data_IF_377625302810
#
_entry.id   IF_377625302810
#
_cell.length_a   1.000
_cell.length_b   1.000
_cell.length_c   1.000
_cell.angle_alpha   90.00
_cell.angle_beta   90.00
_cell.angle_gamma   90.00
#
_symmetry.space_group_name_H-M   'P 1'
#
loop_
_entity.id
_entity.type
_entity.pdbx_description
1 polymer ?
#
# COMPACT_ATOMS: atom_id res chain seq x y z
N UNK A 1 -6.07 -49.90 -26.05
CA UNK A 1 -5.90 -49.38 -27.51
C UNK A 1 -4.06 -48.61 -27.02
N UNK A 2 -3.05 -49.74 -28.00
CA UNK A 2 -1.64 -48.86 -27.32
C UNK A 2 -1.41 -48.09 -28.49
N UNK A 3 -1.01 -46.64 -27.98
CA UNK A 3 -0.21 -45.52 -29.23
C UNK A 3 1.08 -45.95 -28.62
N UNK A 4 1.76 -45.65 -30.24
CA UNK A 4 3.09 -45.42 -30.31
C UNK A 4 3.33 -44.10 -30.43
N UNK A 5 4.73 -43.23 -29.10
CA UNK A 5 4.78 -42.06 -29.90
C UNK A 5 6.18 -41.92 -29.68
N UNK A 6 6.52 -41.13 -30.85
CA UNK A 6 8.28 -40.85 -31.27
C UNK A 6 8.65 -40.15 -29.67
N UNK A 7 8.39 -39.78 -28.56
CA UNK A 7 9.07 -39.05 -27.84
C UNK A 7 8.61 -39.93 -26.63
N UNK A 8 9.69 -39.71 -25.44
CA UNK A 8 9.57 -39.79 -24.19
C UNK A 8 8.65 -38.88 -23.91
N UNK A 9 7.23 -39.08 -23.17
CA UNK A 9 6.53 -38.45 -21.86
C UNK A 9 7.63 -37.65 -21.22
N UNK A 10 8.05 -36.75 -21.20
CA UNK A 10 8.67 -36.24 -20.04
C UNK A 10 7.64 -35.21 -19.00
N UNK A 11 6.69 -35.54 -18.09
CA UNK A 11 6.53 -34.67 -17.03
C UNK A 11 6.45 -33.69 -17.37
N UNK A 12 5.85 -32.32 -17.78
CA UNK A 12 6.68 -31.42 -17.60
C UNK A 12 6.49 -31.36 -15.77
N UNK A 13 7.77 -30.97 -14.93
CA UNK A 13 7.56 -30.57 -13.90
C UNK A 13 7.28 -28.73 -13.83
N UNK A 14 5.89 -28.63 -13.90
CA UNK A 14 5.51 -27.29 -13.49
C UNK A 14 5.99 -26.99 -12.36
N UNK A 15 7.07 -26.07 -12.59
CA UNK A 15 7.50 -25.30 -11.55
C UNK A 15 6.87 -24.43 -10.10
N UNK A 16 6.90 -25.73 -9.25
CA UNK A 16 6.16 -25.47 -8.00
C UNK A 16 6.53 -23.70 -7.17
N UNK A 17 6.34 -22.74 -7.67
CA UNK A 17 6.22 -21.40 -7.72
C UNK A 17 5.71 -20.81 -5.87
N UNK A 18 6.13 -20.33 -5.53
CA UNK A 18 5.46 -19.50 -4.42
C UNK A 18 3.96 -18.85 -5.00
N UNK A 19 3.68 -18.51 -5.97
CA UNK A 19 1.93 -18.38 -5.99
C UNK A 19 1.37 -19.68 -5.82
N UNK A 20 1.72 -20.94 -6.62
CA UNK A 20 1.44 -22.19 -6.51
C UNK A 20 1.07 -22.56 -5.49
N UNK A 21 1.97 -22.83 -4.10
CA UNK A 21 2.04 -22.88 -3.06
C UNK A 21 0.79 -22.37 -2.36
N UNK A 22 0.39 -21.18 -2.57
CA UNK A 22 -0.44 -20.00 -1.98
C UNK A 22 -1.65 -20.61 -2.53
N UNK A 23 -2.08 -20.71 -4.12
CA UNK A 23 -3.16 -21.45 -4.49
C UNK A 23 -3.35 -22.59 -4.02
N UNK A 24 -2.62 -23.45 -4.21
CA UNK A 24 -2.57 -25.12 -3.46
C UNK A 24 -3.13 -25.22 -1.88
N UNK A 25 -3.17 -23.76 -1.23
CA UNK A 25 -3.62 -23.62 0.06
C UNK A 25 -4.99 -23.37 0.64
N UNK A 26 -5.98 -23.95 0.94
CA UNK A 26 -7.13 -23.52 1.42
C UNK A 26 -7.58 -22.35 2.28
N UNK A 27 -6.15 -21.99 3.28
CA UNK A 27 -6.30 -21.08 4.34
C UNK A 27 -5.62 -19.66 3.73
N UNK A 28 -5.64 -19.72 2.30
CA UNK A 28 -5.31 -18.26 1.67
C UNK A 28 -5.84 -18.28 0.34
N UNK A 29 -7.77 -18.70 0.27
CA UNK A 29 -8.47 -17.64 -0.96
C UNK A 29 -8.48 -16.38 -0.80
N UNK A 30 -8.53 -15.39 0.13
CA UNK A 30 -8.22 -14.45 0.28
C UNK A 30 -6.97 -13.75 -0.18
N UNK A 31 -5.82 -14.28 -0.27
CA UNK A 31 -4.60 -14.37 -0.10
C UNK A 31 -4.62 -14.33 -1.82
N UNK A 32 -4.85 -15.56 -2.37
CA UNK A 32 -5.00 -15.93 -3.68
C UNK A 32 -5.49 -14.72 -4.38
N UNK A 33 -6.88 -14.63 -4.04
CA UNK A 33 -7.94 -13.62 -4.74
C UNK A 33 -7.30 -12.03 -4.92
N UNK A 34 -6.98 -11.76 -3.69
CA UNK A 34 -5.64 -10.34 -3.49
C UNK A 34 -4.41 -10.23 -4.56
N UNK A 35 -4.10 -11.18 -4.87
CA UNK A 35 -3.00 -11.48 -5.59
C UNK A 35 -3.26 -11.55 -7.61
N UNK A 36 -4.31 -11.92 -7.37
CA UNK A 36 -4.97 -11.98 -9.07
C UNK A 36 -5.55 -10.86 -9.23
N UNK A 37 -6.32 -10.07 -8.46
CA UNK A 37 -7.02 -8.83 -8.45
C UNK A 37 -5.80 -7.72 -8.83
N UNK A 38 -4.69 -7.50 -8.20
CA UNK A 38 -3.15 -6.94 -8.64
C UNK A 38 -2.59 -6.77 -9.68
N UNK A 39 -2.70 -8.03 -10.11
CA UNK A 39 -1.91 -8.43 -11.41
C UNK A 39 -0.53 -9.28 -11.29
N UNK A 40 -0.15 -9.55 -10.09
CA UNK A 40 0.99 -9.84 -9.41
C UNK A 40 1.54 -11.26 -9.84
N UNK A 41 0.70 -12.20 -9.91
CA UNK A 41 0.09 -13.37 -10.26
C UNK A 41 1.49 -13.96 -11.23
N UNK A 42 2.23 -13.05 -12.30
CA UNK A 42 2.99 -13.06 -13.35
C UNK A 42 4.29 -13.12 -12.85
N UNK A 43 4.22 -11.49 -11.76
CA UNK A 43 5.46 -11.39 -11.65
C UNK A 43 6.32 -11.95 -10.30
N UNK A 44 5.25 -12.48 -9.42
CA UNK A 44 5.75 -13.52 -8.19
C UNK A 44 6.10 -14.78 -8.57
N UNK A 45 5.77 -15.22 -9.87
CA UNK A 45 5.69 -16.04 -10.60
C UNK A 45 7.20 -16.35 -11.49
N UNK A 46 7.92 -14.78 -11.40
CA UNK A 46 8.90 -15.06 -11.97
C UNK A 46 9.96 -15.90 -11.42
N UNK A 47 11.31 -15.78 -11.89
CA UNK A 47 12.69 -16.25 -11.77
C UNK A 47 13.20 -15.21 -10.31
N UNK A 48 13.09 -15.84 -9.44
CA UNK A 48 13.43 -15.35 -8.09
C UNK A 48 14.80 -15.47 -7.28
N UNK A 49 15.22 -15.66 -6.46
CA UNK A 49 14.34 -16.27 -5.19
C UNK A 49 13.69 -14.80 -4.59
N UNK A 50 12.29 -15.51 -4.12
CA UNK A 50 11.34 -14.27 -3.46
C UNK A 50 11.11 -14.93 -2.02
N UNK A 51 10.36 -14.18 -0.97
CA UNK A 51 10.65 -14.52 0.46
C UNK A 51 9.38 -14.06 0.45
N UNK A 52 8.09 -14.60 0.51
CA UNK A 52 6.86 -14.30 0.79
C UNK A 52 6.63 -14.61 1.99
N UNK A 53 5.76 -13.93 2.97
CA UNK A 53 4.93 -13.36 4.06
C UNK A 53 3.55 -13.83 3.46
N UNK A 54 3.18 -14.92 4.08
CA UNK A 54 1.68 -15.28 3.07
C UNK A 54 0.66 -14.72 4.63
N UNK A 55 -0.02 -14.25 4.88
CA UNK A 55 -1.54 -14.05 5.88
C UNK A 55 -2.30 -14.99 5.56
N UNK A 56 -2.78 -15.80 7.01
CA UNK A 56 -3.99 -16.94 6.30
C UNK A 56 -5.58 -16.10 6.46
N UNK A 57 -6.58 -16.79 5.86
CA UNK A 57 -8.04 -16.30 5.38
C UNK A 57 -8.07 -15.47 6.93
N UNK A 58 -7.81 -16.15 8.15
CA UNK A 58 -8.20 -15.81 9.28
C UNK A 58 -7.34 -14.30 9.70
N UNK A 59 -6.27 -14.00 9.41
CA UNK A 59 -5.13 -12.85 9.59
C UNK A 59 -6.01 -11.87 8.73
N UNK A 60 -6.68 -11.79 7.38
CA UNK A 60 -7.56 -10.80 7.04
C UNK A 60 -9.08 -10.42 7.70
N UNK A 61 -9.23 -11.31 8.32
CA UNK A 61 -10.83 -11.25 8.51
C UNK A 61 -10.37 -10.47 10.32
N UNK A 62 -9.33 -10.47 10.60
CA UNK A 62 -9.18 -10.15 11.56
C UNK A 62 -8.35 -8.48 11.76
N UNK A 63 -8.53 -8.06 9.90
CA UNK A 63 -8.49 -6.66 10.04
C UNK A 63 -9.66 -5.55 10.28
N UNK A 64 -9.64 -4.59 10.72
CA UNK A 64 -10.52 -3.29 10.84
C UNK A 64 -11.98 -3.36 10.01
N UNK A 65 -13.15 -3.79 10.44
CA UNK A 65 -13.95 -3.61 9.37
C UNK A 65 -14.19 -2.08 8.54
N UNK A 66 -14.04 -2.24 7.81
CA UNK A 66 -13.85 -1.24 5.98
C UNK A 66 -12.82 -1.38 5.72
N UNK A 67 -11.34 -1.91 6.24
CA UNK A 67 -10.22 -1.61 5.54
C UNK A 67 -9.96 -3.06 4.38
N UNK A 68 -10.43 -4.01 4.78
CA UNK A 68 -10.51 -5.28 3.49
C UNK A 68 -11.39 -4.45 2.55
N UNK A 69 -12.37 -4.03 2.67
CA UNK A 69 -13.05 -3.05 1.30
C UNK A 69 -12.18 -1.77 0.83
N UNK A 70 -11.97 -1.00 1.86
CA UNK A 70 -10.92 -0.28 1.30
C UNK A 70 -9.75 -0.65 -0.12
N UNK A 71 -9.34 -1.77 0.48
CA UNK A 71 -7.99 -2.14 -0.39
C UNK A 71 -8.59 -2.93 -1.69
N UNK A 72 -9.51 -3.52 -1.83
CA UNK A 72 -10.46 -4.31 -2.75
C UNK A 72 -10.94 -2.72 -3.66
N UNK A 73 -11.25 -1.73 -3.64
CA UNK A 73 -11.73 -0.40 -4.08
C UNK A 73 -10.43 -0.04 -5.04
N UNK A 74 -9.29 -0.29 -4.30
CA UNK A 74 -8.26 0.13 -5.74
C UNK A 74 -6.51 -1.36 -5.49
N UNK A 75 -6.70 -2.40 -6.71
CA UNK A 75 -6.37 -3.44 -6.71
C UNK A 75 -5.13 -2.93 -7.22
N UNK A 76 -5.02 -2.10 -8.01
CA UNK A 76 -3.35 -2.16 -8.70
C UNK A 76 -2.97 -1.15 -7.99
N UNK A 77 -3.05 0.00 -6.77
CA UNK A 77 -2.41 0.94 -6.06
C UNK A 77 -2.39 0.18 -5.11
N UNK A 78 -3.19 0.23 -3.79
CA UNK A 78 -3.11 0.67 -2.22
C UNK A 78 -2.94 -1.13 -1.97
N UNK A 79 -3.45 -1.90 -2.69
CA UNK A 79 -3.61 -3.68 -2.39
C UNK A 79 -2.23 -4.03 -3.23
N UNK A 80 -1.78 -3.65 -4.34
CA UNK A 80 -0.42 -3.84 -4.98
C UNK A 80 0.80 -3.89 -3.80
N UNK A 81 0.87 -2.50 -3.43
CA UNK A 81 1.72 -2.23 -2.45
C UNK A 81 1.81 -2.85 -1.08
N UNK A 82 0.68 -3.13 -0.39
CA UNK A 82 0.57 -4.00 0.52
C UNK A 82 0.87 -5.73 0.14
N UNK A 83 0.33 -5.93 -1.08
CA UNK A 83 0.71 -7.08 -1.37
C UNK A 83 2.73 -7.46 -1.37
N UNK A 84 2.97 -6.24 -2.28
CA UNK A 84 4.77 -5.96 -2.33
C UNK A 84 5.16 -5.99 -0.56
N UNK A 85 5.01 -5.20 -0.28
CA UNK A 85 4.95 -5.14 1.62
C UNK A 85 4.80 -6.81 2.23
N UNK A 86 4.26 -7.60 1.36
CA UNK A 86 4.52 -8.90 2.06
C UNK A 86 6.10 -9.81 1.41
N UNK A 87 5.87 -9.12 0.40
CA UNK A 87 7.25 -9.33 -0.60
C UNK A 87 8.57 -9.31 -0.29
N UNK A 88 9.35 -10.22 0.09
CA UNK A 88 10.69 -9.75 -0.13
C UNK A 88 11.60 -9.82 -1.20
N UNK A 89 13.06 -9.47 -1.75
CA UNK A 89 13.95 -10.29 -2.53
C UNK A 89 14.66 -11.41 -1.64
N UNK A 90 15.34 -12.18 -2.57
CA UNK A 90 15.83 -13.19 -1.97
C UNK A 90 15.15 -14.32 -0.95
N UNK A 91 16.05 -15.06 -0.92
CA UNK A 91 15.37 -16.41 -0.18
C UNK A 91 15.98 -16.32 1.43
N UNK A 92 15.06 -15.79 2.52
CA UNK A 92 15.31 -15.80 3.92
C UNK A 92 14.95 -16.98 4.72
N UNK A 93 15.59 -18.09 4.48
CA UNK A 93 14.67 -19.55 6.08
C UNK A 93 14.75 -18.66 6.88
N UNK A 94 14.16 -19.49 7.91
CA UNK A 94 13.76 -18.96 9.14
C UNK A 94 15.64 -19.07 10.10
N UNK A 95 16.08 -20.17 9.61
CA UNK A 95 17.28 -20.27 10.07
C UNK A 95 18.79 -18.53 10.01
N UNK A 96 18.29 -18.14 9.10
CA UNK A 96 18.89 -17.22 8.76
C UNK A 96 18.46 -15.68 9.24
N UNK A 97 17.26 -16.00 9.82
CA UNK A 97 16.78 -15.03 10.56
C UNK A 97 17.50 -14.55 11.92
N UNK A 98 17.46 -13.24 12.37
CA UNK A 98 18.62 -13.10 13.87
C UNK A 98 17.59 -11.74 14.29
N UNK A 99 17.47 -11.89 15.43
CA UNK A 99 16.71 -11.11 16.27
C UNK A 99 16.71 -9.53 16.13
N UNK A 100 16.13 -8.62 15.48
CA UNK A 100 16.55 -6.89 15.59
C UNK A 100 16.84 -7.04 13.84
N UNK A 101 16.83 -7.93 13.19
CA UNK A 101 16.88 -7.69 12.04
C UNK A 101 16.12 -6.85 10.90
N UNK A 102 16.39 -6.36 10.13
CA UNK A 102 15.25 -5.33 9.45
C UNK A 102 15.72 -6.36 7.43
N UNK A 103 14.80 -6.31 7.30
CA UNK A 103 13.91 -6.80 5.54
C UNK A 103 13.83 -5.50 5.13
N UNK A 104 14.36 -5.39 3.97
CA UNK A 104 13.52 -4.91 2.80
C UNK A 104 12.99 -4.99 1.98
N UNK A 105 11.56 -4.90 1.80
CA UNK A 105 10.47 -5.47 1.05
C UNK A 105 10.35 -5.30 -0.17
N UNK A 106 10.02 -5.63 -1.30
CA UNK A 106 9.52 -4.98 -2.60
C UNK A 106 8.76 -4.13 -2.75
N UNK A 107 7.76 -3.41 -1.81
CA UNK A 107 7.32 -2.00 -1.57
C UNK A 107 8.26 -0.88 -1.36
N UNK A 108 9.82 -1.29 -1.17
CA UNK A 108 10.89 -0.23 -0.53
C UNK A 108 10.43 0.02 1.00
N UNK A 109 9.93 -0.45 1.55
CA UNK A 109 9.61 -0.36 2.80
C UNK A 109 10.34 -1.81 3.36
N UNK A 110 10.75 -1.38 5.18
CA UNK A 110 11.72 -2.33 5.63
C UNK A 110 10.58 -2.99 6.70
N UNK A 111 10.72 -4.05 7.31
CA UNK A 111 10.00 -5.17 8.65
C UNK A 111 11.23 -5.20 9.14
N UNK A 112 11.07 -5.39 10.62
CA UNK A 112 11.68 -5.95 11.43
C UNK A 112 11.27 -7.47 12.39
N UNK A 113 12.70 -7.99 11.99
CA UNK A 113 12.27 -9.57 12.85
C UNK A 113 12.39 -9.21 14.24
N UNK A 114 11.40 -9.82 15.20
CA UNK A 114 12.04 -10.08 16.44
C UNK A 114 12.01 -11.37 16.38
N UNK A 115 12.61 -12.03 17.30
CA UNK A 115 12.77 -13.31 17.63
C UNK A 115 12.74 -13.30 19.31
N UNK A 116 11.42 -13.66 19.73
CA UNK A 116 11.42 -14.18 21.41
C UNK A 116 10.99 -15.38 21.91
N UNK A 117 10.94 -15.95 23.09
CA UNK A 117 10.58 -17.10 23.47
C UNK A 117 9.09 -17.62 22.99
N UNK A 118 8.59 -16.78 22.61
CA UNK A 118 6.93 -16.71 22.45
C UNK A 118 7.11 -17.32 20.70
N UNK A 119 7.96 -16.97 19.65
CA UNK A 119 8.22 -17.24 18.60
C UNK A 119 9.11 -16.30 17.49
N UNK A 120 9.01 -16.67 16.04
CA UNK A 120 9.45 -15.00 15.19
C UNK A 120 8.50 -14.41 14.72
N UNK A 121 8.49 -13.06 14.99
CA UNK A 121 7.75 -12.32 14.84
C UNK A 121 7.96 -11.13 13.55
N UNK A 122 7.57 -10.98 12.77
CA UNK A 122 7.43 -9.76 11.25
C UNK A 122 6.72 -8.84 11.85
N UNK A 123 7.87 -7.34 12.28
CA UNK A 123 6.77 -6.28 13.14
C UNK A 123 5.93 -7.17 13.92
N UNK A 124 4.31 -6.85 14.55
CA UNK A 124 3.82 -7.65 15.10
C UNK A 124 3.16 -8.68 14.76
N UNK A 125 3.17 -9.33 13.32
CA UNK A 125 2.30 -10.39 12.82
C UNK A 125 4.05 -11.67 13.11
N UNK A 126 2.75 -12.71 13.75
CA UNK A 126 3.64 -13.96 14.48
C UNK A 126 3.89 -14.92 13.08
N UNK A 127 5.08 -15.65 12.61
CA UNK A 127 4.96 -16.62 12.13
C UNK A 127 4.93 -17.76 12.49
N UNK A 128 3.59 -18.38 11.61
CA UNK A 128 3.17 -19.66 12.27
C UNK A 128 3.87 -20.94 11.64
N UNK A 129 3.94 -21.20 10.92
CA UNK A 129 4.25 -21.84 9.61
C UNK A 129 6.10 -21.38 8.67
N UNK A 130 6.96 -22.34 8.78
CA UNK A 130 8.15 -21.26 8.16
C UNK A 130 8.80 -22.28 7.17
N UNK A 131 9.31 -21.58 6.74
CA UNK A 131 10.05 -22.39 5.79
C UNK A 131 9.88 -23.80 4.11
N UNK A 132 8.57 -23.01 3.45
CA UNK A 132 7.82 -23.75 2.44
C UNK A 132 8.73 -23.60 1.56
N UNK A 133 9.85 -24.33 0.86
CA UNK A 133 10.36 -24.19 -0.38
C UNK A 133 9.77 -23.94 -1.47
N UNK A 134 9.85 -23.09 -2.25
CA UNK A 134 9.38 -23.31 -3.48
C UNK A 134 10.22 -22.61 -4.61
N UNK A 135 10.08 -23.34 -5.87
CA UNK A 135 11.49 -23.31 -6.60
C UNK A 135 11.58 -22.01 -7.45
N UNK A 136 11.19 -20.99 -6.57
CA UNK A 136 11.54 -19.77 -6.76
C UNK A 136 11.49 -18.45 -6.01
N UNK A 137 11.56 -19.54 -4.96
CA UNK A 137 11.33 -18.62 -3.02
C UNK A 137 11.09 -19.44 -1.74
N UNK A 138 10.70 -18.77 -1.32
CA UNK A 138 10.67 -19.21 0.14
C UNK A 138 9.04 -18.81 0.69
N UNK A 139 8.10 -19.74 1.51
CA UNK A 139 7.35 -19.10 1.54
C UNK A 139 6.90 -18.95 3.37
N UNK A 140 6.56 -18.35 4.37
CA UNK A 140 6.27 -18.03 5.33
C UNK A 140 4.66 -17.68 5.99
N UNK A 141 4.27 -18.61 6.16
CA UNK A 141 2.35 -18.10 7.09
C UNK A 141 2.49 -17.22 8.47
N UNK A 142 1.76 -16.41 7.96
CA UNK A 142 1.95 -15.19 9.42
C UNK A 142 0.44 -15.09 9.65
N UNK A 143 0.57 -14.84 10.81
CA UNK A 143 -1.24 -15.04 11.40
C UNK A 143 -1.80 -13.48 11.61
N UNK A 144 -1.17 -12.25 10.83
CA UNK A 144 -1.76 -11.22 10.64
C UNK A 144 -1.20 -10.65 9.58
N UNK A 145 -1.75 -9.62 8.88
CA UNK A 145 -1.82 -8.59 7.54
C UNK A 145 -0.61 -7.86 8.04
N UNK A 146 0.19 -7.94 7.53
CA UNK A 146 1.50 -6.67 7.27
C UNK A 146 1.37 -5.59 6.68
N UNK A 147 0.74 -4.22 7.58
CA UNK A 147 0.35 -2.93 6.94
C UNK A 147 1.58 -2.24 7.23
N UNK A 148 2.32 -1.69 5.91
CA UNK A 148 3.20 -0.74 5.99
C UNK A 148 2.70 0.15 7.13
N UNK A 149 3.84 0.74 7.55
CA UNK A 149 4.06 1.90 8.81
C UNK A 149 3.58 3.06 7.33
N UNK A 150 2.56 3.88 8.02
CA UNK A 150 2.01 4.56 7.24
C UNK A 150 3.45 6.19 7.57
N UNK A 151 4.24 5.73 6.10
CA UNK A 151 5.51 6.32 5.52
C UNK A 151 5.45 7.86 6.05
N UNK A 152 5.30 8.14 7.64
CA UNK A 152 5.19 9.95 8.40
C UNK A 152 6.12 10.14 6.95
N UNK A 153 6.87 10.09 6.09
CA UNK A 153 7.56 10.95 4.89
C UNK A 153 6.81 10.56 3.54
N UNK A 154 5.38 9.69 3.75
CA UNK A 154 4.13 10.11 3.00
C UNK A 154 3.32 11.21 4.02
N UNK A 155 3.70 11.88 3.24
CA UNK A 155 2.92 13.58 4.27
C UNK A 155 1.14 13.20 3.53
N UNK A 156 0.82 12.57 4.33
CA UNK A 156 -0.66 12.27 4.20
C UNK A 156 -1.85 12.82 3.03
N UNK A 157 -1.18 12.26 1.89
CA UNK A 157 -2.09 12.77 0.87
C UNK A 157 -3.80 11.76 0.92
N UNK A 158 -4.43 11.74 1.97
CA UNK A 158 -5.68 11.11 1.98
C UNK A 158 -6.15 11.67 3.11
N UNK A 159 -5.75 12.34 4.62
CA UNK A 159 -6.32 13.21 5.60
C UNK A 159 -5.47 14.22 5.98
N UNK A 160 -4.77 14.86 5.07
CA UNK A 160 -5.10 16.55 5.51
C UNK A 160 -3.60 16.97 6.25
N UNK A 161 -2.62 17.17 5.68
CA UNK A 161 -1.35 18.00 6.09
C UNK A 161 -0.68 18.71 4.73
N UNK A 162 -1.84 19.62 4.22
CA UNK A 162 -1.36 20.73 3.89
C UNK A 162 -1.94 21.79 4.95
N UNK A 163 -0.87 23.35 5.20
CA UNK A 163 -1.62 23.92 6.04
C UNK A 163 -1.73 25.42 5.31
N UNK A 164 -2.79 26.21 6.01
CA UNK A 164 -2.62 27.35 5.21
C UNK A 164 -2.77 28.12 6.52
N UNK A 165 -1.66 29.36 5.93
CA UNK A 165 -1.90 31.08 6.70
C UNK A 165 -1.15 31.58 6.07
N UNK A 166 -1.62 32.94 7.10
CA UNK A 166 -2.20 33.33 8.21
C UNK A 166 -4.11 33.52 8.40
N UNK A 167 -4.36 32.11 8.98
CA UNK A 167 -6.01 32.26 9.16
C UNK A 167 -6.27 33.03 10.51
N UNK A 168 -6.95 33.83 10.51
CA UNK A 168 -7.76 34.51 9.47
C UNK A 168 -6.61 35.14 8.71
N UNK A 169 -6.87 35.59 6.90
CA UNK A 169 -5.88 36.27 6.25
C UNK A 169 -6.79 38.10 6.19
N UNK A 170 -5.75 38.43 5.31
CA UNK A 170 -6.37 40.02 4.62
C UNK A 170 -6.22 40.00 3.21
N UNK A 171 -4.91 39.75 2.85
CA UNK A 171 -4.32 39.57 1.22
C UNK A 171 -3.87 38.33 0.66
N UNK A 172 -3.05 37.76 1.52
CA UNK A 172 -2.07 36.78 0.95
C UNK A 172 -2.35 35.41 1.72
N UNK A 173 -2.84 34.00 1.25
CA UNK A 173 -3.14 32.78 2.18
C UNK A 173 -1.94 32.16 1.65
N UNK A 174 -0.79 31.60 2.59
CA UNK A 174 0.05 30.71 2.03
C UNK A 174 -0.72 29.32 2.26
N UNK A 175 -0.41 28.47 1.29
CA UNK A 175 -0.44 26.69 1.39
C UNK A 175 0.93 26.80 1.48
N UNK A 176 1.10 25.73 2.59
CA UNK A 176 2.30 24.76 2.13
C UNK A 176 1.82 23.36 2.16
N UNK A 177 2.57 22.18 1.83
CA UNK A 177 2.02 20.73 1.54
C UNK A 177 1.64 20.37 0.58
N UNK A 178 1.60 21.27 -0.37
CA UNK A 178 0.78 20.78 -2.02
C UNK A 178 1.88 20.27 -2.89
N UNK A 179 0.82 18.89 -3.40
CA UNK A 179 1.92 18.62 -4.21
C UNK A 179 2.40 19.04 -5.42
N UNK A 180 3.19 18.60 -6.44
CA UNK A 180 3.33 19.34 -7.41
C UNK A 180 2.25 19.64 -8.46
N UNK A 181 1.57 20.46 -9.08
CA UNK A 181 0.04 20.55 -10.06
C UNK A 181 -0.47 20.13 -9.53
N UNK A 182 -1.42 20.90 -8.33
CA UNK A 182 -2.45 20.74 -7.77
C UNK A 182 -3.60 21.76 -8.67
N UNK A 183 -4.88 21.47 -9.17
CA UNK A 183 -6.17 22.14 -9.24
C UNK A 183 -6.55 22.64 -7.71
N UNK A 184 -6.99 23.62 -7.52
CA UNK A 184 -7.60 24.80 -6.67
C UNK A 184 -9.30 25.10 -7.03
N UNK A 185 -9.88 25.11 -6.01
CA UNK A 185 -11.45 25.79 -6.33
C UNK A 185 -11.76 26.45 -4.82
N UNK A 186 -12.16 27.49 -4.93
CA UNK A 186 -12.29 28.03 -3.91
C UNK A 186 -13.85 28.27 -4.07
N UNK A 187 -14.89 27.95 -3.04
CA UNK A 187 -16.57 28.41 -2.35
C UNK A 187 -16.36 29.39 -1.34
N UNK A 188 -17.59 30.37 -1.31
CA UNK A 188 -17.54 30.92 -0.58
C UNK A 188 -18.81 30.07 0.54
N UNK A 189 -19.34 30.81 0.98
CA UNK A 189 -20.26 29.97 2.70
C UNK A 189 -21.58 29.50 2.19
N UNK A 190 -22.13 29.96 0.69
CA UNK A 190 -23.42 29.31 -0.37
C UNK A 190 -23.68 28.59 -0.71
N UNK A 191 -21.86 28.14 -1.18
CA UNK A 191 -20.86 27.02 -2.00
C UNK A 191 -20.47 27.32 -3.57
N UNK A 192 -20.62 28.60 -3.62
CA UNK A 192 -20.66 29.12 -5.25
C UNK A 192 -18.99 29.11 -5.26
N UNK A 193 -18.54 28.59 -6.36
CA UNK A 193 -17.02 28.78 -6.98
C UNK A 193 -16.79 30.20 -7.09
N UNK A 194 -16.06 30.81 -6.32
CA UNK A 194 -15.12 32.32 -6.10
C UNK A 194 -13.76 32.27 -7.18
N UNK A 195 -13.54 31.44 -7.05
CA UNK A 195 -12.28 31.19 -7.71
C UNK A 195 -11.63 29.75 -7.91
N UNK A 196 -10.42 29.13 -8.62
CA UNK A 196 -9.99 28.30 -9.30
C UNK A 196 -8.66 28.99 -10.09
N UNK A 197 -7.88 27.73 -9.82
CA UNK A 197 -6.05 28.13 -10.10
C UNK A 197 -5.32 26.84 -10.36
N UNK A 198 -4.09 26.71 -10.92
CA UNK A 198 -3.37 25.59 -10.14
C UNK A 198 -2.60 25.58 -9.40
N UNK A 199 -1.61 25.44 -8.31
CA UNK A 199 -1.08 25.65 -7.93
C UNK A 199 0.30 24.74 -8.60
N UNK A 200 1.33 25.24 -8.88
CA UNK A 200 2.66 24.29 -9.30
C UNK A 200 4.21 23.92 -8.92
N UNK A 201 3.93 24.59 -7.59
CA UNK A 201 4.96 24.39 -6.57
C UNK A 201 4.35 24.05 -5.34
N UNK A 202 5.10 23.25 -4.58
CA UNK A 202 4.96 23.02 -3.03
C UNK A 202 4.23 23.72 -1.77
N UNK A 203 4.90 24.85 -2.12
CA UNK A 203 4.44 26.11 -1.33
C UNK A 203 3.88 27.33 -2.51
N UNK A 204 3.01 27.82 -2.64
CA UNK A 204 2.19 28.56 -3.04
C UNK A 204 1.13 29.84 -2.52
N UNK A 205 1.23 30.75 -3.06
CA UNK A 205 0.10 31.78 -2.48
C UNK A 205 -0.79 32.40 -3.10
N UNK A 206 -1.99 32.10 -2.56
CA UNK A 206 -3.09 32.79 -2.94
C UNK A 206 -3.69 34.36 -2.76
N UNK A 207 -3.87 35.03 -3.71
CA UNK A 207 -3.97 36.10 -3.58
C UNK A 207 -5.59 36.72 -2.91
N UNK A 208 -5.94 36.74 -1.71
CA UNK A 208 -7.74 36.67 -1.53
C UNK A 208 -8.04 38.15 -1.07
N UNK A 209 -7.63 39.28 -1.48
CA UNK A 209 -7.68 40.50 -1.24
C UNK A 209 -9.13 40.96 -2.14
N UNK A 210 -9.44 40.34 -3.37
CA UNK A 210 -10.70 40.65 -3.91
C UNK A 210 -11.82 39.99 -3.43
N UNK A 211 -11.61 38.97 -2.28
CA UNK A 211 -12.90 38.59 -1.47
C UNK A 211 -13.16 39.68 -0.73
N UNK A 212 -15.11 39.42 -0.87
CA UNK A 212 -15.53 39.80 0.16
C UNK A 212 -15.03 39.69 1.84
N UNK A 213 -14.69 40.27 2.74
CA UNK A 213 -15.00 39.25 4.29
C UNK A 213 -16.15 38.28 4.57
N UNK A 214 -15.51 37.20 5.11
CA UNK A 214 -16.45 36.00 5.57
C UNK A 214 -15.42 34.56 5.41
N UNK A 215 -16.48 33.21 5.38
CA UNK A 215 -15.97 31.91 5.51
C UNK A 215 -16.18 31.52 4.26
N UNK A 216 -14.96 30.85 3.54
CA UNK A 216 -14.61 30.57 2.35
C UNK A 216 -14.32 29.09 2.77
N UNK A 217 -13.93 28.00 1.73
CA UNK A 217 -13.39 26.56 1.54
C UNK A 217 -12.54 26.71 0.50
N UNK A 218 -11.65 26.28 0.66
CA UNK A 218 -10.62 25.41 -0.09
C UNK A 218 -10.42 24.49 -0.44
N UNK A 219 -10.81 23.99 -1.84
CA UNK A 219 -10.70 22.55 -2.40
C UNK A 219 -9.39 22.52 -3.60
N UNK A 220 -8.41 21.41 -2.62
CA UNK A 220 -7.57 20.68 -4.00
C UNK A 220 -8.21 19.73 -4.37
N UNK A 221 -8.21 19.83 -5.70
CA UNK A 221 -8.65 18.64 -6.52
C UNK A 221 -6.63 18.04 -7.13
N UNK A 222 -6.56 16.87 -6.36
CA UNK A 222 -5.55 16.10 -7.02
C UNK A 222 -6.05 15.19 -8.08
N UNK A 223 -5.31 14.07 -8.48
CA UNK A 223 -5.58 13.32 -9.14
C UNK A 223 -5.50 11.67 -8.09
N UNK A 224 -5.22 11.61 -6.85
CA UNK A 224 -5.41 10.79 -6.11
C UNK A 224 -6.84 11.11 -5.23
N UNK A 225 -6.48 12.41 -5.02
CA UNK A 225 -7.02 12.58 -3.82
C UNK A 225 -7.96 14.13 -3.99
N UNK A 226 -9.27 14.37 -3.42
CA UNK A 226 -10.06 15.96 -2.94
C UNK A 226 -9.53 15.97 -1.41
N UNK A 227 -9.21 17.64 -1.82
CA UNK A 227 -8.53 17.66 -0.23
C UNK A 227 -9.43 19.30 0.34
N UNK A 228 -9.84 19.43 1.25
CA UNK A 228 -11.00 20.78 1.68
C UNK A 228 -10.19 21.36 2.93
N UNK A 229 -10.23 22.49 3.09
CA UNK A 229 -9.99 23.40 4.11
C UNK A 229 -11.11 24.66 4.19
N UNK A 230 -11.16 25.37 5.45
CA UNK A 230 -11.87 26.55 5.66
C UNK A 230 -11.09 27.70 6.21
N UNK A 231 -10.90 28.83 5.23
CA UNK A 231 -10.27 30.17 6.08
C UNK A 231 -11.24 31.26 6.15
N UNK A 232 -11.01 32.32 6.47
CA UNK A 232 -11.81 33.37 6.79
C UNK A 232 -10.76 34.80 6.75
N UNK A 233 -11.65 35.55 5.64
CA UNK A 233 -11.20 36.64 5.16
C UNK A 233 -11.65 37.66 5.93
N UNK A 234 -10.83 38.96 6.59
CA UNK A 234 -11.16 39.85 7.70
C UNK A 234 -11.00 40.71 6.52
#
# INVERSE_FOLDING_TARGET
IVHVIDAVLMPTLLPNTVVDIIVDSPDHEILESAVIAAELDDDLSAEGPFTVFAPTDDAFDALPAGTLDELLMDPTGALADILLYHVAAGATFSADLMDGQTITMLSTTDVTVTINMDGVFINDAMVTVVDLEADNGVVHVIDAVLLPPTSVNDIDSDNGKWIIYPNPVSDNLTIQGVESTEQFVVFNAYGQQVMTGMFNNVNSTLDVSSLSPGVYTLNLVSRFSNSTQSFIVK
#
